data_IF_395256137743
#
_entry.id   IF_395256137743
#
_cell.length_a   1.000
_cell.length_b   1.000
_cell.length_c   1.000
_cell.angle_alpha   90.00
_cell.angle_beta   90.00
_cell.angle_gamma   90.00
#
_symmetry.space_group_name_H-M   'P 1'
#
loop_
_entity.id
_entity.type
_entity.pdbx_description
1 polymer ?
#
# COMPACT_ATOMS: atom_id res chain seq x y z
N UNK A 1 -13.17 -3.69 0.16
CA UNK A 1 -11.90 -4.52 0.06
C UNK A 1 -11.79 -4.75 -1.84
N UNK A 2 -10.15 -4.93 -1.76
CA UNK A 2 -9.81 -4.82 -3.31
C UNK A 2 -9.62 -6.65 -3.39
N UNK A 3 -9.89 -6.95 -4.83
CA UNK A 3 -9.49 -7.77 -5.63
C UNK A 3 -8.76 -7.24 -7.00
N UNK A 4 -7.45 -7.50 -7.38
CA UNK A 4 -6.84 -7.09 -8.57
C UNK A 4 -6.02 -8.29 -9.38
N UNK A 5 -6.16 -8.71 -10.74
CA UNK A 5 -6.11 -9.41 -11.63
C UNK A 5 -4.88 -8.62 -12.87
N UNK A 6 -3.76 -9.12 -12.94
CA UNK A 6 -2.53 -8.51 -13.62
C UNK A 6 -2.05 -9.58 -13.54
N UNK A 7 -0.28 -9.44 -13.60
CA UNK A 7 0.52 -10.62 -13.60
C UNK A 7 0.35 -11.48 -12.51
N UNK A 8 -0.16 -10.69 -11.11
CA UNK A 8 -0.67 -11.55 -10.38
C UNK A 8 -1.76 -11.25 -9.88
N UNK A 9 -2.09 -11.66 -7.99
CA UNK A 9 -3.46 -11.54 -7.99
C UNK A 9 -3.61 -10.72 -6.81
N UNK A 10 -3.42 -9.60 -6.48
CA UNK A 10 -3.79 -8.39 -5.62
C UNK A 10 -5.02 -8.50 -4.65
N UNK A 11 -4.44 -8.67 -3.43
CA UNK A 11 -5.86 -8.91 -2.45
C UNK A 11 -5.35 -7.65 -1.13
N UNK A 12 -5.96 -6.59 -1.11
CA UNK A 12 -6.28 -6.10 -0.10
C UNK A 12 -7.89 -5.29 0.82
N UNK A 13 -7.35 -5.06 2.09
CA UNK A 13 -8.73 -4.39 2.66
C UNK A 13 -8.53 -2.54 3.20
N UNK A 14 -9.30 -2.09 3.15
CA UNK A 14 -9.73 -1.04 3.58
C UNK A 14 -10.59 -0.80 5.28
N UNK A 15 -10.21 -0.39 5.73
CA UNK A 15 -10.90 -0.33 7.70
C UNK A 15 -10.94 0.89 7.46
N UNK A 16 -12.89 1.45 8.21
CA UNK A 16 -12.46 2.88 7.97
C UNK A 16 -11.77 2.77 10.34
N UNK A 17 -11.55 3.87 9.99
CA UNK A 17 -10.80 4.33 11.57
C UNK A 17 -10.62 6.00 11.46
N UNK A 18 -11.35 6.23 12.39
CA UNK A 18 -11.45 7.72 12.98
C UNK A 18 -12.38 8.64 11.49
N UNK A 19 -11.45 9.56 11.00
CA UNK A 19 -12.10 10.30 10.10
C UNK A 19 -11.33 9.64 8.32
N UNK A 20 -10.69 8.70 8.54
CA UNK A 20 -9.69 8.22 7.70
C UNK A 20 -10.06 6.27 7.48
N UNK A 21 -9.26 6.28 6.50
CA UNK A 21 -9.08 4.35 6.52
C UNK A 21 -7.78 4.16 6.56
N UNK A 22 -7.62 2.84 7.08
CA UNK A 22 -6.30 1.96 7.70
C UNK A 22 -6.63 0.83 6.28
N UNK A 23 -5.53 0.94 5.40
CA UNK A 23 -4.86 0.08 4.19
C UNK A 23 -4.91 -0.94 4.86
N UNK A 24 -5.06 -2.31 5.00
CA UNK A 24 -4.56 -3.89 5.32
C UNK A 24 -4.23 -4.10 3.93
N UNK A 25 -3.10 -4.37 4.02
CA UNK A 25 -1.89 -5.24 3.09
C UNK A 25 -1.83 -6.90 3.54
N UNK A 26 -2.44 -7.33 2.34
CA UNK A 26 -2.60 -9.00 2.62
C UNK A 26 -2.25 -9.97 1.47
N UNK A 27 -1.62 -11.51 1.47
CA UNK A 27 -1.17 -12.11 0.27
C UNK A 27 -2.52 -12.76 0.23
N UNK A 28 -3.61 -12.07 -0.04
CA UNK A 28 -4.94 -13.16 0.11
C UNK A 28 -5.07 -14.02 -1.33
N UNK A 29 -4.36 -13.56 -2.12
CA UNK A 29 -3.74 -14.02 -3.97
C UNK A 29 -3.03 -15.67 -4.00
N UNK A 30 -2.51 -15.68 -2.86
CA UNK A 30 -1.75 -16.97 -2.41
C UNK A 30 -2.37 -17.66 -2.04
N UNK A 31 -3.96 -17.68 -1.32
CA UNK A 31 -4.79 -18.86 -0.65
C UNK A 31 -4.84 -19.96 -1.48
N UNK A 32 -5.30 -21.21 -0.98
CA UNK A 32 -5.50 -21.98 -1.43
C UNK A 32 -6.83 -22.08 -2.58
N UNK A 33 -6.41 -22.87 -3.94
CA UNK A 33 -7.80 -22.88 -4.77
C UNK A 33 -8.53 -24.04 -4.37
N UNK A 34 -10.03 -23.67 -3.98
CA UNK A 34 -11.09 -24.46 -3.78
C UNK A 34 -12.23 -24.83 -5.06
N UNK A 35 -11.55 -25.87 -5.86
CA UNK A 35 -12.89 -26.13 -7.16
C UNK A 35 -14.36 -26.58 -6.24
N UNK A 36 -15.39 -25.86 -7.39
CA UNK A 36 -16.56 -25.96 -6.74
C UNK A 36 -17.16 -27.27 -7.36
N UNK A 37 -16.73 -27.44 -8.80
CA UNK A 37 -17.46 -28.58 -9.93
C UNK A 37 -16.46 -28.80 -10.31
N UNK A 38 -16.50 -30.46 -11.06
CA UNK A 38 -15.55 -31.26 -11.81
C UNK A 38 -14.58 -30.14 -12.88
N UNK A 39 -15.43 -29.59 -13.51
CA UNK A 39 -14.50 -28.84 -14.09
C UNK A 39 -13.49 -28.13 -13.71
N UNK A 40 -13.60 -27.17 -12.41
CA UNK A 40 -12.62 -26.97 -11.89
C UNK A 40 -11.62 -27.98 -11.14
N UNK A 41 -12.28 -29.03 -10.53
CA UNK A 41 -10.80 -30.18 -10.45
C UNK A 41 -10.73 -30.58 -11.24
N UNK A 42 -10.63 -30.81 -12.53
CA UNK A 42 -9.94 -31.22 -13.94
C UNK A 42 -8.61 -29.61 -13.71
N UNK A 43 -9.26 -28.74 -13.85
CA UNK A 43 -8.52 -27.53 -13.54
C UNK A 43 -7.62 -27.37 -12.50
N UNK A 44 -8.12 -28.06 -11.45
CA UNK A 44 -6.87 -28.08 -10.37
C UNK A 44 -5.97 -29.06 -10.76
N UNK A 45 -6.77 -30.03 -11.32
CA UNK A 45 -5.30 -31.35 -11.19
C UNK A 45 -4.26 -31.22 -12.75
N UNK A 46 -4.63 -30.52 -13.31
CA UNK A 46 -4.33 -30.17 -14.14
C UNK A 46 -2.98 -28.84 -14.27
N UNK A 47 -2.98 -27.66 -13.00
CA UNK A 47 -2.44 -26.82 -12.57
C UNK A 47 -1.51 -27.40 -11.65
N UNK A 48 -2.05 -28.44 -10.54
CA UNK A 48 -0.59 -29.38 -9.93
C UNK A 48 0.24 -30.26 -10.66
N UNK A 49 0.08 -30.59 -11.39
CA UNK A 49 0.77 -31.15 -12.41
C UNK A 49 1.87 -30.52 -13.48
N UNK A 50 1.08 -29.01 -13.92
CA UNK A 50 2.17 -28.59 -14.51
C UNK A 50 3.20 -27.49 -13.66
N UNK A 51 2.50 -27.54 -12.40
CA UNK A 51 3.87 -27.16 -11.41
C UNK A 51 4.77 -27.88 -10.79
N UNK A 52 4.53 -29.32 -11.00
CA UNK A 52 5.16 -30.27 -10.39
C UNK A 52 4.73 -30.89 -9.27
N UNK A 53 3.27 -30.82 -9.29
CA UNK A 53 3.21 -31.11 -8.04
C UNK A 53 2.80 -30.25 -6.76
N UNK A 54 3.36 -28.89 -7.28
CA UNK A 54 3.35 -27.61 -5.96
C UNK A 54 1.89 -27.36 -6.07
N UNK A 55 2.45 -26.33 -4.57
CA UNK A 55 0.63 -25.66 -4.26
C UNK A 55 0.01 -24.86 -5.37
N UNK A 56 -1.45 -24.42 -5.47
CA UNK A 56 -2.58 -24.44 -6.42
C UNK A 56 -3.07 -22.86 -5.97
N UNK A 57 -2.32 -22.17 -5.64
CA UNK A 57 -3.21 -20.67 -5.42
C UNK A 57 -3.59 -20.44 -6.36
N UNK A 58 -4.74 -19.58 -5.83
CA UNK A 58 -5.81 -18.54 -6.73
C UNK A 58 -5.25 -17.65 -7.61
N UNK A 59 -3.95 -17.16 -7.28
CA UNK A 59 -2.82 -16.58 -8.40
C UNK A 59 -2.83 -17.08 -9.56
N UNK A 60 -2.40 -18.39 -9.35
CA UNK A 60 -2.11 -19.31 -10.11
C UNK A 60 -3.13 -19.74 -11.67
N UNK A 61 -4.27 -19.22 -10.95
CA UNK A 61 -5.58 -19.48 -11.99
C UNK A 61 -6.15 -17.99 -12.16
N UNK A 62 -5.97 -16.94 -11.45
CA UNK A 62 -6.82 -15.93 -11.87
C UNK A 62 -5.16 -14.69 -11.98
N UNK A 63 -4.87 -14.83 -12.59
CA UNK A 63 -3.73 -14.09 -13.87
C UNK A 63 -3.80 -13.57 -14.45
N UNK A 64 -2.68 -13.42 -15.56
CA UNK A 64 -2.65 -13.33 -16.88
C UNK A 64 -1.94 -15.10 -17.85
N UNK A 65 -0.95 -15.61 -16.50
CA UNK A 65 -0.44 -16.72 -16.85
C UNK A 65 -1.58 -17.75 -16.51
N UNK A 66 -2.17 -17.32 -15.17
CA UNK A 66 -3.63 -18.24 -14.94
C UNK A 66 -4.50 -18.38 -15.72
N UNK A 67 -4.75 -17.30 -16.94
CA UNK A 67 -5.80 -17.87 -17.71
C UNK A 67 -5.21 -18.57 -18.84
N UNK A 68 -4.23 -18.68 -19.15
CA UNK A 68 -3.13 -19.36 -19.80
C UNK A 68 -3.02 -20.55 -20.16
N UNK A 69 -3.49 -20.99 -18.19
CA UNK A 69 -2.96 -22.05 -17.49
C UNK A 69 -4.97 -22.88 -17.77
N UNK A 70 -5.25 -22.27 -17.69
CA UNK A 70 -7.23 -22.41 -17.81
C UNK A 70 -7.39 -22.53 -19.02
N UNK A 71 -6.81 -22.26 -20.15
CA UNK A 71 -6.81 -22.40 -21.36
C UNK A 71 -6.57 -24.04 -21.69
N UNK A 72 -5.07 -24.06 -21.16
CA UNK A 72 -4.13 -25.37 -21.90
C UNK A 72 -5.62 -26.38 -20.89
N UNK A 73 -5.73 -26.47 -19.50
CA UNK A 73 -6.32 -27.10 -19.02
C UNK A 73 -7.77 -27.58 -19.62
N UNK A 74 -8.64 -27.19 -19.92
CA UNK A 74 -9.71 -26.93 -20.37
C UNK A 74 -9.51 -27.86 -22.08
N UNK A 75 -8.97 -27.02 -22.58
CA UNK A 75 -8.12 -28.01 -23.88
C UNK A 75 -7.61 -29.70 -23.73
N UNK A 76 -6.65 -29.96 -22.57
CA UNK A 76 -6.50 -31.12 -22.17
C UNK A 76 -7.51 -32.30 -21.74
N UNK A 77 -8.88 -31.44 -21.20
CA UNK A 77 -10.09 -32.16 -20.42
C UNK A 77 -10.83 -32.13 -21.88
N UNK A 78 -10.93 -31.14 -22.93
CA UNK A 78 -11.40 -31.33 -23.96
C UNK A 78 -11.10 -32.37 -24.75
N UNK A 79 -9.92 -32.88 -25.04
CA UNK A 79 -9.20 -33.93 -25.79
C UNK A 79 -8.72 -33.09 -27.02
N UNK A 80 -8.90 -32.00 -27.08
CA UNK A 80 -8.04 -31.13 -27.98
C UNK A 80 -6.67 -30.56 -28.17
N UNK A 81 -6.01 -30.99 -29.35
CA UNK A 81 -4.65 -30.45 -29.44
C UNK A 81 -4.79 -28.52 -29.66
N UNK A 82 -3.88 -27.59 -28.56
CA UNK A 82 -4.26 -26.47 -28.82
C UNK A 82 -2.86 -25.70 -28.99
N UNK A 83 -2.19 -24.83 -29.33
CA UNK A 83 -1.36 -24.47 -29.74
C UNK A 83 -1.57 -23.24 -28.22
N UNK A 84 -0.01 -22.93 -27.49
CA UNK A 84 -0.19 -21.92 -26.48
C UNK A 84 -0.57 -20.30 -26.52
N UNK A 85 -1.58 -20.18 -26.29
CA UNK A 85 -2.18 -18.54 -26.33
C UNK A 85 -1.47 -17.74 -25.63
N UNK A 86 -1.47 -16.59 -24.93
CA UNK A 86 -1.74 -15.43 -24.55
C UNK A 86 -2.41 -15.26 -24.01
N UNK A 87 -2.93 -14.38 -22.35
CA UNK A 87 -4.17 -14.02 -21.92
C UNK A 87 -4.48 -12.96 -22.93
N UNK A 88 -3.70 -11.96 -23.29
CA UNK A 88 -4.50 -10.71 -24.29
C UNK A 88 -5.09 -11.81 -25.49
N UNK A 89 -4.54 -12.52 -25.85
CA UNK A 89 -5.28 -13.35 -27.15
C UNK A 89 -6.40 -13.68 -26.95
N UNK A 90 -6.03 -14.12 -25.89
CA UNK A 90 -7.76 -15.36 -25.35
C UNK A 90 -8.48 -14.50 -25.00
N UNK A 91 -8.29 -13.27 -24.64
CA UNK A 91 -8.99 -12.58 -24.04
C UNK A 91 -10.20 -12.07 -25.62
N UNK A 92 -9.42 -11.35 -26.10
CA UNK A 92 -9.42 -11.15 -27.41
C UNK A 92 -10.28 -11.92 -28.42
N UNK A 93 -9.67 -13.19 -28.81
CA UNK A 93 -10.66 -14.28 -29.53
C UNK A 93 -12.05 -14.68 -28.44
N UNK A 94 -11.98 -14.38 -27.43
CA UNK A 94 -13.13 -14.98 -26.86
C UNK A 94 -14.44 -13.62 -27.11
N UNK A 95 -14.06 -12.33 -26.84
CA UNK A 95 -14.97 -11.46 -27.01
C UNK A 95 -15.31 -11.17 -28.38
N UNK A 96 -14.09 -11.45 -29.07
CA UNK A 96 -14.33 -10.80 -30.59
C UNK A 96 -14.58 -11.73 -31.85
N UNK A 97 -13.54 -13.00 -31.42
CA UNK A 97 -13.56 -13.96 -32.18
C UNK A 97 -14.78 -15.04 -32.30
N UNK A 98 -15.34 -15.36 -31.18
CA UNK A 98 -16.64 -16.01 -30.35
C UNK A 98 -15.79 -17.77 -30.55
N UNK A 99 -14.57 -17.14 -30.12
CA UNK A 99 -13.98 -18.99 -30.14
C UNK A 99 -14.31 -19.79 -28.87
N UNK A 100 -14.84 -20.75 -28.78
CA UNK A 100 -15.48 -21.81 -27.67
C UNK A 100 -14.74 -21.71 -26.67
N UNK A 101 -13.55 -22.17 -26.68
CA UNK A 101 -12.45 -22.62 -25.96
C UNK A 101 -11.87 -21.61 -25.36
N UNK A 102 -11.75 -20.51 -25.76
CA UNK A 102 -11.41 -18.90 -25.35
C UNK A 102 -12.31 -18.09 -24.16
N UNK A 103 -13.47 -18.69 -24.64
CA UNK A 103 -15.10 -18.38 -24.44
C UNK A 103 -15.28 -18.61 -22.58
N UNK A 104 -14.99 -19.88 -23.28
CA UNK A 104 -14.97 -20.94 -21.66
C UNK A 104 -14.00 -20.69 -21.00
N UNK A 105 -12.82 -20.53 -21.08
CA UNK A 105 -12.11 -20.03 -20.62
C UNK A 105 -11.80 -18.41 -19.48
N UNK A 106 -12.63 -17.92 -20.40
CA UNK A 106 -12.75 -16.83 -19.73
C UNK A 106 -14.12 -16.46 -18.70
N UNK A 107 -14.99 -17.48 -19.27
CA UNK A 107 -16.28 -17.95 -18.17
C UNK A 107 -16.02 -18.37 -16.66
N UNK A 108 -14.60 -19.40 -17.00
CA UNK A 108 -14.42 -19.89 -16.02
C UNK A 108 -12.90 -19.15 -14.78
N UNK A 109 -12.61 -18.09 -15.58
CA UNK A 109 -11.89 -17.33 -14.95
C UNK A 109 -12.29 -16.16 -13.99
N UNK A 110 -13.78 -15.82 -14.43
CA UNK A 110 -14.61 -14.47 -14.14
C UNK A 110 -15.46 -15.37 -13.13
N UNK A 111 -15.44 -16.98 -13.03
CA UNK A 111 -16.34 -17.29 -12.29
C UNK A 111 -15.63 -17.69 -11.05
N UNK A 112 -13.78 -18.06 -11.14
CA UNK A 112 -12.86 -18.09 -9.75
C UNK A 112 -12.99 -17.04 -9.22
N UNK A 113 -12.63 -15.74 -10.28
CA UNK A 113 -13.11 -14.01 -9.19
C UNK A 113 -13.82 -14.21 -8.36
N UNK A 114 -15.05 -14.46 -8.88
CA UNK A 114 -16.22 -14.44 -8.25
C UNK A 114 -16.13 -15.39 -6.84
N UNK A 115 -15.72 -16.34 -6.88
CA UNK A 115 -15.72 -17.40 -6.11
C UNK A 115 -14.33 -16.50 -5.23
N UNK A 116 -13.56 -16.34 -5.43
CA UNK A 116 -12.29 -15.50 -4.70
C UNK A 116 -12.83 -14.05 -3.77
N UNK A 117 -13.50 -13.79 -4.81
CA UNK A 117 -13.93 -12.61 -3.97
C UNK A 117 -15.14 -12.52 -3.31
N UNK A 118 -16.12 -13.66 -3.13
CA UNK A 118 -17.04 -14.30 -1.84
C UNK A 118 -16.34 -14.85 -0.58
N UNK A 119 -15.28 -15.42 -0.75
CA UNK A 119 -14.20 -15.45 -0.02
C UNK A 119 -14.07 -14.94 0.81
N UNK A 120 -13.51 -13.70 0.11
CA UNK A 120 -12.65 -12.46 0.55
C UNK A 120 -13.83 -11.55 1.57
N UNK A 121 -15.15 -11.70 0.82
CA UNK A 121 -16.59 -10.73 1.53
C UNK A 121 -16.93 -11.33 2.83
N UNK A 122 -17.00 -12.80 2.75
CA UNK A 122 -17.53 -13.61 4.31
C UNK A 122 -15.90 -13.59 5.22
N UNK A 123 -15.12 -13.68 4.91
CA UNK A 123 -13.90 -13.57 5.91
C UNK A 123 -13.57 -12.15 6.34
N UNK A 124 -13.49 -11.64 5.76
CA UNK A 124 -13.29 -9.78 6.06
C UNK A 124 -14.41 -8.81 6.28
N UNK A 125 -16.00 -9.40 6.40
CA UNK A 125 -16.78 -8.99 6.82
C UNK A 125 -17.71 -7.58 5.51
N UNK A 126 -16.96 -7.88 4.36
CA UNK A 126 -16.68 -6.29 3.54
C UNK A 126 -17.80 -6.09 3.54
N UNK A 127 -18.78 -5.52 4.28
CA UNK A 127 -20.05 -5.06 3.57
C UNK A 127 -20.34 -3.41 2.97
N UNK A 128 -18.97 -3.01 2.44
CA UNK A 128 -18.66 -1.25 2.45
C UNK A 128 -18.54 -1.88 1.10
N UNK A 129 -18.86 -3.27 0.48
CA UNK A 129 -18.04 -3.35 -1.23
C UNK A 129 -16.76 -4.33 -1.28
N UNK A 130 -16.83 -4.97 -2.25
CA UNK A 130 -15.72 -5.64 -2.79
C UNK A 130 -15.43 -4.81 -4.30
N UNK A 131 -14.12 -4.46 -4.25
CA UNK A 131 -13.50 -3.58 -5.57
C UNK A 131 -12.70 -4.71 -6.44
N UNK A 132 -12.93 -4.22 -7.56
CA UNK A 132 -12.28 -5.06 -8.17
C UNK A 132 -11.55 -4.22 -9.08
N UNK A 133 -10.07 -4.41 -9.40
CA UNK A 133 -8.99 -3.89 -9.58
C UNK A 133 -7.78 -4.60 -11.13
N UNK A 134 -7.38 -4.81 -11.50
CA UNK A 134 -6.03 -4.96 -12.24
C UNK A 134 -6.44 -4.85 -13.43
N UNK A 135 -5.47 -5.11 -14.37
CA UNK A 135 -5.43 -5.14 -15.59
C UNK A 135 -6.35 -5.76 -16.72
N UNK A 136 -6.67 -6.99 -16.43
CA UNK A 136 -7.64 -7.67 -17.51
C UNK A 136 -9.19 -7.54 -17.18
N UNK A 137 -9.38 -7.40 -15.82
CA UNK A 137 -11.29 -7.12 -15.61
C UNK A 137 -11.91 -5.78 -16.71
N UNK A 138 -10.86 -4.36 -16.17
CA UNK A 138 -11.12 -3.34 -16.91
C UNK A 138 -11.44 -3.15 -18.77
N UNK A 139 -10.56 -4.50 -19.37
CA UNK A 139 -10.40 -4.58 -20.54
C UNK A 139 -11.76 -5.15 -21.35
N UNK A 140 -11.98 -6.45 -19.83
CA UNK A 140 -13.23 -7.18 -20.84
C UNK A 140 -14.73 -6.08 -20.56
N UNK A 141 -14.76 -4.56 -19.97
CA UNK A 141 -16.12 -4.17 -20.50
C UNK A 141 -16.98 -4.35 -20.06
N UNK A 142 -18.54 -4.40 -21.15
CA UNK A 142 -19.95 -4.78 -20.49
C UNK A 142 -19.68 -6.46 -20.87
N UNK A 143 -18.41 -7.16 -21.60
CA UNK A 143 -18.91 -8.82 -21.50
C UNK A 143 -18.48 -9.08 -19.75
N UNK A 144 -18.09 -8.60 -19.08
CA UNK A 144 -17.64 -8.88 -17.53
C UNK A 144 -18.91 -8.98 -16.89
N UNK A 145 -20.01 -7.93 -16.99
CA UNK A 145 -21.70 -7.47 -16.55
C UNK A 145 -22.49 -9.03 -17.17
N UNK A 146 -21.90 -9.56 -18.32
CA UNK A 146 -22.35 -10.73 -18.85
C UNK A 146 -21.67 -11.77 -18.34
N UNK A 147 -20.45 -11.99 -17.63
CA UNK A 147 -20.10 -12.97 -17.00
C UNK A 147 -20.43 -13.61 -15.81
N UNK A 148 -19.57 -15.38 -15.64
CA UNK A 148 -20.25 -15.77 -14.49
C UNK A 148 -19.80 -15.02 -13.30
N UNK A 149 -19.31 -14.17 -12.82
CA UNK A 149 -18.51 -13.29 -12.06
C UNK A 149 -19.92 -13.43 -10.60
N UNK A 150 -20.41 -12.82 -11.58
CA UNK A 150 -21.72 -12.07 -10.11
C UNK A 150 -22.84 -13.42 -9.62
N UNK A 151 -23.32 -14.47 -10.30
CA UNK A 151 -24.00 -15.85 -9.91
C UNK A 151 -23.02 -16.60 -8.95
N UNK A 152 -21.34 -16.58 -9.15
CA UNK A 152 -19.98 -17.21 -8.58
C UNK A 152 -19.97 -16.57 -7.36
N UNK A 153 -20.09 -15.40 -7.41
CA UNK A 153 -20.38 -14.24 -6.12
C UNK A 153 -21.03 -14.68 -5.06
N UNK A 154 -22.48 -14.81 -5.57
CA UNK A 154 -23.51 -15.28 -4.41
C UNK A 154 -23.68 -16.96 -4.54
N UNK A 155 -23.15 -17.83 -5.03
CA UNK A 155 -23.21 -18.98 -4.87
C UNK A 155 -21.92 -20.01 -3.48
N UNK A 156 -22.88 -19.04 -2.41
CA UNK A 156 -22.50 -19.17 -1.02
C UNK A 156 -23.06 -19.77 -0.06
N UNK A 157 -24.44 -21.21 -0.53
CA UNK A 157 -24.99 -22.02 0.09
C UNK A 157 -26.24 -21.02 1.16
N UNK A 158 -25.74 -21.54 2.55
CA UNK A 158 -26.50 -20.51 3.59
C UNK A 158 -26.17 -19.05 3.40
N UNK A 159 -25.26 -18.72 3.00
CA UNK A 159 -24.61 -17.50 2.88
C UNK A 159 -24.85 -17.02 1.92
N UNK A 160 -25.51 -17.38 0.96
CA UNK A 160 -26.01 -16.56 0.17
C UNK A 160 -26.36 -14.75 -0.16
N UNK A 161 -27.76 -14.92 1.13
CA UNK A 161 -28.28 -13.85 1.19
C UNK A 161 -27.37 -12.91 2.09
N UNK A 162 -26.19 -13.37 2.10
CA UNK A 162 -25.37 -12.54 3.28
C UNK A 162 -24.33 -12.25 2.22
N UNK A 163 -23.56 -12.15 1.36
CA UNK A 163 -23.04 -12.06 0.09
C UNK A 163 -23.88 -11.18 -0.98
N UNK A 164 -25.02 -11.61 -1.19
CA UNK A 164 -26.03 -10.67 -2.22
C UNK A 164 -26.25 -9.18 -1.66
N UNK A 165 -26.47 -9.01 -0.71
CA UNK A 165 -26.62 -7.64 -0.58
C UNK A 165 -24.78 -6.86 -0.67
N UNK A 166 -23.97 -7.59 -0.36
CA UNK A 166 -22.59 -6.80 -1.05
C UNK A 166 -22.24 -6.20 -2.24
N UNK A 167 -22.05 -4.94 -2.60
CA UNK A 167 -21.80 -4.63 -3.57
C UNK A 167 -20.30 -4.91 -4.04
N UNK A 168 -20.46 -4.96 -5.58
CA UNK A 168 -18.75 -5.28 -6.18
C UNK A 168 -19.18 -4.28 -7.46
N UNK A 169 -17.59 -3.57 -7.54
CA UNK A 169 -17.24 -2.26 -8.62
C UNK A 169 -16.45 -2.57 -9.25
N UNK A 170 -16.32 -2.64 -10.39
CA UNK A 170 -14.72 -2.49 -11.17
C UNK A 170 -13.99 -1.01 -11.20
N UNK A 171 -12.82 -1.12 -10.63
CA UNK A 171 -12.29 0.20 -10.41
C UNK A 171 -11.65 0.31 -12.29
N UNK A 172 -12.42 1.90 -12.42
CA UNK A 172 -12.25 2.05 -13.83
C UNK A 172 -11.40 3.02 -14.09
N UNK A 173 -10.83 3.81 -12.55
CA UNK A 173 -10.34 5.43 -12.45
C UNK A 173 -8.45 4.81 -13.39
N UNK A 174 -8.40 5.85 -13.73
CA UNK A 174 -7.17 6.18 -14.46
C UNK A 174 -5.68 5.88 -13.00
N UNK A 175 -4.93 5.27 -13.45
CA UNK A 175 -3.73 5.62 -11.53
C UNK A 175 -4.07 5.74 -10.83
N UNK A 176 -5.31 4.80 -10.56
CA UNK A 176 -5.91 4.66 -9.55
C UNK A 176 -4.66 4.13 -8.09
N UNK A 177 -3.61 3.53 -8.23
CA UNK A 177 -2.88 3.33 -7.31
C UNK A 177 -1.94 4.57 -7.11
N UNK A 178 -1.64 5.33 -7.89
CA UNK A 178 -1.12 7.04 -7.88
C UNK A 178 -2.20 7.60 -6.67
N UNK A 179 -3.36 7.45 -7.37
CA UNK A 179 -4.71 8.70 -6.23
C UNK A 179 -4.35 7.92 -4.88
N UNK A 180 -4.36 6.76 -4.67
CA UNK A 180 -4.12 5.84 -3.06
C UNK A 180 -2.47 5.86 -2.54
N UNK A 181 -1.89 6.47 -3.20
CA UNK A 181 -0.88 6.65 -2.69
C UNK A 181 -0.62 7.46 -2.28
N UNK A 182 -1.12 9.43 -3.23
CA UNK A 182 -1.19 10.53 -2.59
C UNK A 182 -2.55 10.97 -1.47
N UNK A 183 -3.25 9.75 -1.27
CA UNK A 183 -4.29 10.00 -0.24
C UNK A 183 -3.19 9.19 0.79
N UNK A 184 -2.36 8.53 1.34
CA UNK A 184 -1.82 7.77 2.32
C UNK A 184 -1.07 9.23 2.29
N UNK A 185 -0.20 9.71 2.02
CA UNK A 185 0.74 10.17 2.13
C UNK A 185 -0.08 11.78 2.59
N UNK A 186 -1.17 12.34 1.57
CA UNK A 186 -1.69 13.08 2.78
C UNK A 186 -1.83 13.66 3.98
N UNK A 187 -3.07 12.06 4.38
CA UNK A 187 -3.08 11.23 5.93
C UNK A 187 -1.91 11.18 6.49
N UNK A 188 -0.62 10.70 6.49
CA UNK A 188 0.46 10.53 7.08
C UNK A 188 1.20 12.58 6.85
N UNK A 189 1.10 13.57 6.17
CA UNK A 189 1.27 14.24 6.08
C UNK A 189 0.21 15.28 7.59
N UNK A 190 -0.48 15.35 7.36
CA UNK A 190 -2.05 15.99 8.42
C UNK A 190 -1.50 14.70 9.98
N UNK A 191 -1.40 13.58 9.88
CA UNK A 191 -0.92 13.52 10.84
C UNK A 191 0.94 14.00 11.58
N UNK A 192 1.66 14.22 10.85
CA UNK A 192 3.35 15.03 11.15
C UNK A 192 2.32 16.19 11.57
N UNK A 193 1.92 17.11 10.92
CA UNK A 193 1.14 18.48 11.22
C UNK A 193 0.55 18.49 12.67
N UNK A 194 -0.39 17.51 13.43
CA UNK A 194 -1.33 16.90 14.33
C UNK A 194 -0.34 16.98 15.89
N UNK A 195 0.66 16.47 15.53
CA UNK A 195 1.41 15.74 16.84
C UNK A 195 1.42 17.13 17.89
N UNK A 196 1.34 16.67 19.35
CA UNK A 196 1.14 18.20 20.15
C UNK A 196 2.19 18.81 19.80
N UNK A 197 3.19 18.42 19.98
CA UNK A 197 4.46 19.58 19.89
C UNK A 197 5.27 19.91 18.25
N UNK A 198 4.48 19.29 17.15
CA UNK A 198 4.61 19.82 15.68
C UNK A 198 3.66 20.88 16.22
N UNK A 199 2.95 21.13 16.69
CA UNK A 199 1.65 21.63 16.63
C UNK A 199 2.41 23.16 17.96
N UNK A 200 3.32 22.98 18.73
CA UNK A 200 3.76 23.71 19.30
C UNK A 200 4.85 24.36 18.67
N UNK A 201 5.64 23.93 17.52
CA UNK A 201 6.95 25.32 16.82
C UNK A 201 6.24 25.30 15.59
N UNK A 202 4.95 24.65 15.60
CA UNK A 202 4.05 25.50 14.43
C UNK A 202 3.12 27.20 15.12
N UNK A 203 2.68 26.34 15.83
CA UNK A 203 1.60 28.16 16.76
C UNK A 203 3.51 29.13 16.81
N UNK A 204 4.09 28.52 16.86
CA UNK A 204 5.59 29.89 17.10
C UNK A 204 5.82 30.28 15.87
N UNK A 205 5.92 29.47 14.85
CA UNK A 205 5.75 30.10 13.65
C UNK A 205 4.92 30.85 12.72
N UNK A 206 3.83 30.28 13.34
CA UNK A 206 2.32 31.41 13.06
C UNK A 206 2.13 32.87 14.36
N UNK A 207 2.82 32.55 15.18
CA UNK A 207 2.62 33.70 16.47
C UNK A 207 3.65 34.95 16.29
N UNK A 208 4.44 34.61 14.73
CA UNK A 208 6.07 35.11 14.84
C UNK A 208 5.68 36.78 14.58
N UNK A 209 4.36 37.46 13.94
CA UNK A 209 4.27 38.48 13.62
C UNK A 209 3.54 39.31 14.94
N UNK A 210 3.21 38.69 15.88
CA UNK A 210 2.50 39.28 17.03
C UNK A 210 3.40 39.14 18.35
N UNK A 211 4.45 38.50 18.25
CA UNK A 211 5.33 38.32 19.30
C UNK A 211 6.23 39.79 19.73
N UNK A 212 6.78 39.73 20.58
CA UNK A 212 7.49 41.28 21.01
C UNK A 212 8.62 41.20 20.54
N UNK A 213 9.28 42.01 20.24
CA UNK A 213 10.95 41.57 19.97
C UNK A 213 11.95 41.01 20.41
N UNK A 214 11.76 41.40 21.73
CA UNK A 214 12.19 40.40 23.19
C UNK A 214 11.85 38.67 22.96
N UNK A 215 10.02 38.66 22.78
CA UNK A 215 9.77 37.01 22.74
C UNK A 215 9.94 36.61 20.94
N UNK A 216 10.48 37.28 20.44
CA UNK A 216 11.03 36.67 19.08
C UNK A 216 12.08 36.25 19.05
N UNK A 217 12.81 37.09 20.05
CA UNK A 217 14.50 35.97 19.86
C UNK A 217 14.65 34.66 20.81
N UNK A 218 13.47 34.66 21.93
CA UNK A 218 13.21 33.76 22.35
C UNK A 218 12.70 32.28 21.32
N UNK A 219 11.54 33.18 20.41
CA UNK A 219 11.02 32.37 19.47
C UNK A 219 12.31 31.88 18.51
N UNK A 220 13.82 32.45 18.13
CA UNK A 220 14.29 32.05 16.66
C UNK A 220 15.11 31.26 17.64
N UNK A 221 15.56 31.25 18.88
CA UNK A 221 15.98 30.60 19.88
C UNK A 221 15.96 28.61 19.82
N UNK A 222 14.52 28.80 20.12
CA UNK A 222 13.91 27.74 20.15
C UNK A 222 13.45 27.26 18.68
N UNK A 223 13.55 28.04 17.85
CA UNK A 223 13.21 27.37 16.64
C UNK A 223 14.82 26.24 15.74
N UNK A 224 15.85 27.39 16.57
CA UNK A 224 16.97 27.21 15.95
C UNK A 224 17.52 25.75 16.82
N UNK A 225 17.62 25.87 18.09
CA UNK A 225 17.78 24.76 19.20
C UNK A 225 16.85 24.25 20.14
N UNK A 226 15.35 23.42 19.56
CA UNK A 226 14.30 23.28 20.23
C UNK A 226 14.81 22.18 21.40
N UNK A 227 15.57 20.91 20.78
CA UNK A 227 16.37 20.15 22.31
C UNK A 227 16.95 20.70 23.14
N UNK A 228 17.92 21.78 22.97
CA UNK A 228 18.83 22.59 23.77
C UNK A 228 17.68 23.77 25.25
N UNK A 229 16.68 24.09 24.68
CA UNK A 229 15.67 24.40 25.16
C UNK A 229 14.63 23.26 26.37
N UNK A 230 14.83 22.03 25.09
CA UNK A 230 13.86 21.33 26.71
C UNK A 230 14.76 21.42 27.64
N UNK A 231 15.94 20.89 27.57
CA UNK A 231 16.99 20.63 28.51
C UNK A 231 17.04 21.76 29.44
N UNK A 232 17.35 23.16 28.63
CA UNK A 232 18.04 24.05 29.43
C UNK A 232 17.49 24.81 30.77
N UNK A 233 17.76 25.11 31.83
CA UNK A 233 17.03 25.68 32.57
C UNK A 233 16.85 27.02 32.18
N UNK A 234 15.74 27.92 33.06
CA UNK A 234 15.12 29.38 32.66
C UNK A 234 16.69 30.34 31.99
N UNK A 235 16.99 30.21 33.16
CA UNK A 235 18.09 31.52 33.07
C UNK A 235 19.12 30.98 31.78
N UNK A 236 19.48 29.62 31.69
CA UNK A 236 20.30 29.56 30.20
C UNK A 236 19.47 29.46 28.72
N UNK A 237 18.60 29.58 28.97
CA UNK A 237 17.42 30.28 27.80
C UNK A 237 16.99 31.44 27.81
N UNK A 238 17.28 32.17 29.03
CA UNK A 238 16.99 33.50 28.77
C UNK A 238 18.41 34.60 28.27
N UNK A 239 19.80 34.24 28.85
CA UNK A 239 20.91 34.17 28.39
C UNK A 239 20.90 33.88 27.30
N UNK A 240 20.93 32.60 26.07
CA UNK A 240 21.12 32.32 25.23
C UNK A 240 20.39 32.90 24.14
N UNK A 241 19.28 33.55 24.46
CA UNK A 241 17.95 34.19 23.86
C UNK A 241 18.34 36.06 24.10
N UNK A 242 19.57 36.45 24.90
CA UNK A 242 19.48 37.98 24.96
C UNK A 242 18.64 38.49 25.97
N UNK A 243 17.86 38.01 26.86
CA UNK A 243 16.48 38.11 27.56
C UNK A 243 16.91 38.17 28.97
N UNK A 244 15.81 39.14 29.61
CA UNK A 244 14.89 38.36 31.08
C UNK A 244 14.53 37.03 30.97
N UNK A 245 14.39 36.33 32.13
CA UNK A 245 13.81 35.58 32.62
C UNK A 245 12.10 35.42 32.32
N UNK A 246 11.34 36.63 33.11
CA UNK A 246 10.40 37.29 32.96
C UNK A 246 10.36 37.29 31.23
N UNK A 247 10.77 36.96 30.52
CA UNK A 247 10.39 37.38 29.16
C UNK A 247 10.68 35.92 28.71
N UNK A 248 11.08 34.84 28.85
CA UNK A 248 11.01 33.62 28.61
C UNK A 248 9.85 33.15 29.17
N UNK A 249 9.32 33.48 30.87
CA UNK A 249 7.75 33.11 30.41
C UNK A 249 6.64 33.98 29.87
N UNK A 250 6.77 35.06 29.94
CA UNK A 250 6.08 35.83 29.24
C UNK A 250 5.67 35.07 27.65
N UNK A 251 6.59 35.27 26.94
CA UNK A 251 6.79 34.26 25.56
C UNK A 251 6.08 32.86 25.67
N UNK A 252 6.23 31.89 26.34
CA UNK A 252 5.43 30.48 26.85
C UNK A 252 3.93 31.03 26.92
N UNK A 253 3.66 32.16 27.45
CA UNK A 253 2.24 32.43 27.99
C UNK A 253 1.53 33.26 26.35
N UNK A 254 1.93 33.47 26.12
CA UNK A 254 1.78 34.12 24.48
C UNK A 254 1.21 33.39 23.60
N UNK A 255 1.83 31.96 23.47
CA UNK A 255 1.60 30.86 23.03
C UNK A 255 0.65 30.04 23.75
N UNK A 256 -0.13 30.13 24.96
CA UNK A 256 -1.02 29.82 25.59
C UNK A 256 -0.64 28.70 26.32
N UNK A 257 0.56 28.48 26.90
CA UNK A 257 1.05 27.92 28.11
C UNK A 257 0.88 28.25 29.28
N UNK A 258 0.55 27.02 30.53
CA UNK A 258 0.78 28.36 32.14
C UNK A 258 2.19 28.51 32.14
N UNK A 259 3.23 28.01 31.74
CA UNK A 259 4.65 28.65 31.82
C UNK A 259 5.74 27.75 31.27
N UNK A 260 6.65 27.85 31.55
CA UNK A 260 8.06 27.11 31.29
C UNK A 260 8.10 25.46 31.07
N UNK A 261 7.04 25.14 32.50
CA UNK A 261 7.42 23.18 32.22
C UNK A 261 6.21 23.01 31.19
N UNK A 262 5.06 23.50 31.04
CA UNK A 262 3.70 23.35 30.36
C UNK A 262 4.46 23.35 29.12
N UNK A 263 5.45 24.55 28.33
CA UNK A 263 5.48 24.92 27.22
C UNK A 263 6.37 23.35 26.79
N UNK A 264 7.38 23.17 28.08
CA UNK A 264 8.69 21.85 27.81
C UNK A 264 7.81 21.14 27.49
N UNK A 265 6.96 20.38 28.20
CA UNK A 265 6.00 18.86 28.16
C UNK A 265 5.36 19.52 26.54
N UNK A 266 5.02 20.54 26.29
CA UNK A 266 4.48 20.39 24.39
C UNK A 266 5.52 20.31 23.79
N UNK A 267 6.62 21.27 23.83
CA UNK A 267 7.60 20.84 23.49
C UNK A 267 8.56 19.22 22.46
N UNK A 268 8.33 18.86 24.09
CA UNK A 268 8.65 17.57 24.31
C UNK A 268 7.90 16.62 23.53
N UNK A 269 6.81 16.74 23.57
CA UNK A 269 5.47 16.32 22.93
C UNK A 269 5.94 16.28 21.24
N UNK A 270 6.58 17.16 20.64
CA UNK A 270 6.47 17.32 19.42
C UNK A 270 8.35 16.72 19.33
N UNK A 271 9.09 16.36 19.76
CA UNK A 271 10.40 16.34 19.24
C UNK A 271 10.49 14.91 20.08
N UNK A 272 9.69 14.34 20.07
CA UNK A 272 9.35 12.57 20.83
C UNK A 272 8.91 11.97 19.15
N UNK A 273 8.92 12.88 18.20
CA UNK A 273 8.58 12.34 16.87
C UNK A 273 9.97 11.94 16.15
N UNK A 274 11.27 12.04 16.68
CA UNK A 274 12.29 11.74 16.36
C UNK A 274 12.38 10.52 17.14
N UNK A 275 12.19 9.33 17.26
CA UNK A 275 13.28 7.85 17.54
C UNK A 275 14.10 8.58 16.48
N UNK A 276 15.46 8.11 17.45
CA UNK A 276 16.59 8.48 16.10
C UNK A 276 16.19 7.64 15.53
N UNK A 277 16.05 7.89 14.19
CA UNK A 277 15.95 6.74 12.88
C UNK A 277 17.11 5.97 12.80
N UNK A 278 17.66 5.35 13.80
CA UNK A 278 19.22 5.07 13.58
C UNK A 278 18.54 3.04 13.34
N UNK A 279 19.72 2.99 11.96
CA UNK A 279 19.80 1.18 11.50
C UNK A 279 20.33 0.56 12.97
N UNK A 280 19.12 0.01 13.67
CA UNK A 280 18.92 -1.13 14.82
C UNK A 280 18.96 -2.60 14.32
N UNK A 281 19.73 -3.16 15.21
CA UNK A 281 19.67 -4.68 14.52
C UNK A 281 18.93 -5.08 15.77
N UNK A 282 17.64 -5.86 14.48
CA UNK A 282 17.07 -7.10 15.07
C UNK A 282 17.70 -8.16 15.85
N UNK A 283 16.80 -8.66 17.05
CA UNK A 283 17.67 -9.73 17.29
C UNK A 283 16.81 -10.68 17.45
N UNK A 284 16.57 -12.06 18.41
CA UNK A 284 15.95 -13.44 18.40
C UNK A 284 15.23 -13.01 19.86
N UNK A 285 16.23 -11.90 20.38
CA UNK A 285 15.12 -11.80 21.91
C UNK A 285 14.32 -10.49 21.78
N UNK A 286 14.05 -9.87 20.44
CA UNK A 286 13.03 -8.76 20.84
C UNK A 286 11.79 -9.61 21.00
N UNK A 287 10.74 -8.19 21.52
CA UNK A 287 9.66 -8.95 21.85
C UNK A 287 8.90 -8.61 20.71
N UNK A 288 7.83 -8.66 20.34
CA UNK A 288 6.50 -8.83 18.94
C UNK A 288 6.66 -7.24 18.67
N UNK A 289 6.44 -6.42 19.33
CA UNK A 289 6.46 -5.03 19.61
C UNK A 289 7.52 -4.27 19.19
N UNK A 290 8.67 -4.70 19.70
CA UNK A 290 10.07 -4.13 19.37
C UNK A 290 10.24 -4.28 17.75
N UNK A 291 10.29 -5.57 17.65
CA UNK A 291 10.60 -6.04 16.25
C UNK A 291 9.41 -5.40 15.39
N UNK A 292 8.31 -4.88 15.36
CA UNK A 292 7.66 -4.32 15.02
C UNK A 292 8.28 -3.10 14.57
N UNK A 293 8.64 -2.34 15.66
CA UNK A 293 9.29 -1.17 15.84
C UNK A 293 10.79 -0.66 14.92
N UNK A 294 11.41 -1.76 15.12
CA UNK A 294 12.57 -1.62 14.97
C UNK A 294 12.79 -2.09 13.22
N UNK A 295 12.09 -2.61 12.42
CA UNK A 295 11.75 -2.98 10.96
C UNK A 295 11.24 -1.63 10.14
N UNK A 296 9.90 -1.34 11.02
CA UNK A 296 9.62 -0.31 10.53
C UNK A 296 10.48 0.88 10.92
N UNK A 297 11.04 1.20 11.67
CA UNK A 297 12.02 2.51 12.11
C UNK A 297 13.20 2.04 11.11
N UNK A 298 13.65 0.89 10.48
CA UNK A 298 14.72 0.95 9.75
C UNK A 298 14.55 1.04 7.85
N UNK A 299 13.19 0.90 8.07
CA UNK A 299 12.68 1.30 6.49
C UNK A 299 12.49 2.87 6.56
N UNK A 300 12.04 3.16 7.18
CA UNK A 300 12.20 4.82 7.43
C UNK A 300 13.57 5.29 7.15
N UNK A 301 14.31 5.21 8.05
CA UNK A 301 15.97 4.77 8.19
C UNK A 301 16.68 4.97 6.43
N UNK A 302 15.80 3.67 5.38
CA UNK A 302 16.64 3.29 4.52
C UNK A 302 15.95 4.39 3.59
N UNK A 303 14.44 4.69 3.43
CA UNK A 303 13.47 5.89 2.66
C UNK A 303 14.52 7.24 3.20
N UNK A 304 14.81 8.18 3.73
CA UNK A 304 15.64 8.95 4.75
C UNK A 304 16.76 8.98 3.93
N UNK A 305 17.49 8.13 4.04
CA UNK A 305 18.97 8.05 3.63
C UNK A 305 19.00 8.33 2.01
N UNK A 306 18.13 7.75 1.53
CA UNK A 306 17.75 7.80 -0.01
C UNK A 306 17.50 9.56 0.05
N UNK A 307 16.28 9.93 0.53
CA UNK A 307 16.15 11.37 0.34
C UNK A 307 17.51 12.16 0.53
N UNK A 308 18.01 11.87 1.32
CA UNK A 308 19.55 12.82 2.03
C UNK A 308 20.21 12.73 1.13
N UNK A 309 20.33 11.25 -0.30
CA UNK A 309 21.45 11.19 -1.19
C UNK A 309 21.43 11.07 -2.28
N UNK A 310 19.89 11.76 -2.66
CA UNK A 310 19.56 11.66 -4.01
C UNK A 310 20.38 13.39 -4.54
N UNK A 311 21.59 13.48 -5.14
CA UNK A 311 22.12 14.55 -5.73
C UNK A 311 21.15 14.25 -7.21
N UNK A 312 20.94 15.25 -7.70
CA UNK A 312 20.22 15.83 -8.72
C UNK A 312 21.38 15.93 -10.21
N UNK A 313 22.50 16.51 -9.97
CA UNK A 313 23.43 16.22 -11.09
C UNK A 313 24.00 14.88 -10.96
N UNK A 314 23.88 13.95 -10.12
CA UNK A 314 24.01 12.40 -10.32
C UNK A 314 23.23 11.32 -10.85
N UNK A 315 22.13 12.16 -10.72
CA UNK A 315 21.11 11.23 -11.15
C UNK A 315 21.12 11.68 -12.96
N UNK A 316 20.95 13.05 -12.95
CA UNK A 316 21.03 13.39 -14.52
C UNK A 316 22.64 12.89 -15.63
N UNK A 317 23.29 12.93 -14.69
CA UNK A 317 24.84 12.18 -15.52
C UNK A 317 24.12 10.69 -15.44
N UNK A 318 23.57 10.09 -14.37
CA UNK A 318 23.68 8.63 -14.62
C UNK A 318 22.28 8.49 -15.89
N UNK A 319 21.55 9.17 -16.25
CA UNK A 319 20.55 9.36 -17.07
C UNK A 319 21.08 9.74 -18.54
N UNK A 320 21.77 10.42 -18.47
CA UNK A 320 22.86 10.77 -19.88
C UNK A 320 23.71 9.62 -20.53
N UNK A 321 24.49 8.67 -19.51
CA UNK A 321 25.03 7.61 -19.38
C UNK A 321 23.86 6.45 -20.07
N UNK A 322 22.88 6.45 -19.37
CA UNK A 322 22.20 5.12 -19.86
C UNK A 322 21.76 5.28 -21.53
N UNK A 323 21.15 6.83 -21.40
CA UNK A 323 20.73 7.08 -22.78
C UNK A 323 21.66 7.02 -24.02
N UNK A 324 23.13 7.31 -23.30
CA UNK A 324 23.91 7.24 -24.11
C UNK A 324 24.27 5.79 -24.51
N UNK A 325 24.12 4.74 -23.83
CA UNK A 325 24.72 3.10 -23.67
C UNK A 325 23.75 2.49 -25.33
N UNK A 326 24.97 1.74 -25.54
CA UNK A 326 24.60 0.82 -27.16
C UNK A 326 23.65 -0.68 -26.45
N UNK A 327 23.94 -0.86 -24.79
CA UNK A 327 23.19 -1.83 -24.78
C UNK A 327 23.01 -1.61 -22.80
N UNK A 328 22.07 -1.82 -22.23
CA UNK A 328 22.11 -1.92 -21.07
C UNK A 328 21.45 -3.23 -20.25
N UNK A 329 21.28 -3.56 -18.98
CA UNK A 329 21.53 -5.18 -18.73
C UNK A 329 21.42 -4.69 -16.97
N UNK A 330 20.49 -5.24 -16.82
CA UNK A 330 19.59 -5.42 -15.25
C UNK A 330 19.90 -6.46 -14.82
N UNK A 331 20.62 -6.44 -13.75
CA UNK A 331 21.00 -7.91 -12.86
C UNK A 331 20.37 -7.22 -11.40
N UNK A 332 19.96 -8.65 -11.30
CA UNK A 332 19.19 -8.48 -9.81
C UNK A 332 19.05 -9.68 -9.44
N UNK A 333 18.90 -9.83 -8.00
CA UNK A 333 18.87 -10.92 -6.77
C UNK A 333 17.66 -11.11 -5.81
N UNK A 334 17.41 -12.60 -6.00
CA UNK A 334 15.91 -12.42 -4.95
C UNK A 334 14.84 -11.73 -5.72
N UNK A 335 13.78 -11.19 -4.77
CA UNK A 335 12.41 -10.80 -4.88
C UNK A 335 12.89 -9.58 -5.67
N UNK A 336 13.74 -8.75 -5.60
CA UNK A 336 14.05 -7.72 -6.96
C UNK A 336 14.07 -7.93 -8.24
N UNK A 337 13.78 -9.13 -8.54
CA UNK A 337 13.65 -10.10 -9.94
C UNK A 337 12.70 -8.86 -10.85
N UNK A 338 11.88 -8.98 -10.13
CA UNK A 338 10.66 -8.40 -10.39
C UNK A 338 10.36 -7.05 -10.93
N UNK A 339 11.12 -6.39 -10.19
CA UNK A 339 11.77 -4.67 -10.42
C UNK A 339 12.41 -4.70 -11.40
N UNK A 340 13.69 -5.54 -11.91
CA UNK A 340 14.29 -5.29 -12.66
C UNK A 340 13.78 -5.85 -14.33
N UNK A 341 12.59 -6.55 -14.75
CA UNK A 341 11.89 -7.01 -15.66
C UNK A 341 10.98 -6.03 -15.95
N UNK A 342 10.54 -4.60 -15.51
CA UNK A 342 9.29 -3.88 -15.46
C UNK A 342 10.94 -2.53 -16.09
#
# INVERSE_FOLDING_TARGET
RQLGAGTGLGVSGLIPAGEGWIALGTEGGHVNFGPRDEREMDILKFAWKALNQDHVSYERLISGPGLELIYQALASRNGVHVAPLSAPTISERAVDGGDALCLETLEVFCGLLGTCAANLAVTLGSLGGIYIGGGIVPRLGEWFDRSPFRARFEDKGRFRNYVSAIPTFVITAEHATFKGASAILENQLRNLQVSPGSAILGQIRRARSELSPAELRVADLVLAQPRSVLNDPIAEIARAAGVSQPTVIRFCRSLGCEGLSDFKLRLASGLTGTVPVTHTQVTTNDSMLELGAKVLGNTASAILQVRSHLNRDTIDRAIEMLLAAGRIEFFALGHYSVVAQD
#
